data_IF_016264002901
#
_entry.id   IF_016264002901
#
_cell.length_a   1.000
_cell.length_b   1.000
_cell.length_c   1.000
_cell.angle_alpha   90.00
_cell.angle_beta   90.00
_cell.angle_gamma   90.00
#
_symmetry.space_group_name_H-M   'P 1'
#
loop_
_entity.id
_entity.type
_entity.pdbx_description
1 polymer ?
#
# COMPACT_ATOMS: atom_id res chain seq x y z
N UNK A 1 4.22 -13.12 -6.61
CA UNK A 1 4.80 -12.58 -5.19
C UNK A 1 4.21 -12.67 -3.60
N UNK A 2 4.26 -13.56 -3.02
CA UNK A 2 3.56 -13.82 -2.22
C UNK A 2 3.76 -12.48 -0.91
N UNK A 3 2.59 -12.21 -0.25
CA UNK A 3 2.53 -10.85 1.04
C UNK A 3 3.88 -11.42 1.88
N UNK A 4 4.27 -12.88 2.48
CA UNK A 4 5.23 -12.82 2.94
C UNK A 4 6.77 -12.27 2.59
N UNK A 5 6.69 -12.22 0.88
CA UNK A 5 7.90 -11.87 0.20
C UNK A 5 7.89 -10.33 0.33
N UNK A 6 7.02 -9.90 0.57
CA UNK A 6 6.76 -8.31 0.20
C UNK A 6 7.12 -7.79 1.98
N UNK A 7 6.79 -8.28 2.69
CA UNK A 7 7.02 -8.01 4.80
C UNK A 7 8.71 -8.28 4.24
N UNK A 8 9.31 -9.66 3.97
CA UNK A 8 10.44 -9.53 3.61
C UNK A 8 11.57 -8.47 3.32
N UNK A 9 10.90 -7.85 1.97
CA UNK A 9 11.67 -6.70 1.59
C UNK A 9 11.51 -5.46 2.46
N UNK A 10 10.26 -5.16 2.63
CA UNK A 10 9.87 -4.33 3.28
C UNK A 10 10.16 -3.85 4.57
N UNK A 11 10.83 -4.81 5.64
CA UNK A 11 11.51 -4.94 6.44
C UNK A 11 13.23 -4.85 6.54
N UNK A 12 13.54 -4.99 5.10
CA UNK A 12 14.77 -4.62 4.89
C UNK A 12 15.03 -3.02 4.40
N UNK A 13 13.73 -2.47 3.52
CA UNK A 13 14.17 -1.66 2.90
C UNK A 13 13.35 -0.56 4.46
N UNK A 14 13.07 -0.39 5.25
CA UNK A 14 12.47 0.58 6.23
C UNK A 14 13.42 0.64 7.73
N UNK A 15 14.05 -0.84 7.84
CA UNK A 15 14.67 -1.26 8.65
C UNK A 15 13.95 -1.21 10.03
N UNK A 16 12.23 -1.13 9.86
CA UNK A 16 11.68 -1.24 11.20
C UNK A 16 11.51 -2.24 11.91
N UNK A 17 11.35 -2.50 13.16
CA UNK A 17 11.45 -3.49 14.21
C UNK A 17 9.85 -3.98 14.60
N UNK A 18 8.97 -2.75 14.05
CA UNK A 18 7.50 -3.30 14.64
C UNK A 18 7.02 -3.66 13.63
N UNK A 19 6.97 -5.21 13.59
CA UNK A 19 6.34 -6.40 12.25
C UNK A 19 4.98 -6.25 12.35
N UNK A 20 4.08 -5.60 13.09
CA UNK A 20 2.84 -5.54 13.69
C UNK A 20 2.27 -4.55 12.68
N UNK A 21 2.96 -3.62 12.50
CA UNK A 21 2.83 -1.94 12.10
C UNK A 21 3.00 -1.97 10.26
N UNK A 22 3.84 -3.28 9.96
CA UNK A 22 4.57 -3.52 8.34
C UNK A 22 3.64 -4.32 7.88
N UNK A 23 3.22 -5.40 8.89
CA UNK A 23 2.07 -6.25 8.44
C UNK A 23 0.42 -5.66 8.39
N UNK A 24 0.12 -4.50 9.30
CA UNK A 24 -0.87 -3.56 9.17
C UNK A 24 -1.04 -2.95 7.81
N UNK A 25 0.53 -2.03 7.53
CA UNK A 25 0.13 -1.19 6.38
C UNK A 25 0.38 -2.43 4.93
N UNK A 26 0.71 -3.17 4.85
CA UNK A 26 0.64 -4.58 3.51
C UNK A 26 -0.98 -4.93 3.67
N UNK A 27 -1.58 -5.33 4.37
CA UNK A 27 -2.95 -5.43 4.44
C UNK A 27 -3.47 -4.61 3.47
N UNK A 28 -3.80 -3.06 4.17
CA UNK A 28 -4.29 -1.70 3.86
C UNK A 28 -4.15 -1.69 2.09
N UNK A 29 -2.49 -1.69 2.05
CA UNK A 29 -2.05 -1.58 0.89
C UNK A 29 -2.59 -2.67 -0.41
N UNK A 30 -3.14 -4.17 -0.17
CA UNK A 30 -3.31 -5.04 -0.26
C UNK A 30 -5.11 -4.78 -0.86
N UNK A 31 -5.93 -4.52 0.39
CA UNK A 31 -7.09 -3.77 -0.22
C UNK A 31 -7.71 -2.85 -0.99
N UNK A 32 -6.57 -1.92 -1.25
CA UNK A 32 -6.84 -0.51 -2.35
C UNK A 32 -6.24 -1.53 -3.75
N UNK A 33 -5.45 -2.13 -3.65
CA UNK A 33 -5.19 -3.09 -4.75
C UNK A 33 -6.25 -3.62 -5.28
N UNK A 34 -6.88 -4.64 -4.38
CA UNK A 34 -8.30 -5.11 -4.93
C UNK A 34 -9.43 -4.68 -4.85
N UNK A 35 -9.30 -3.20 -4.10
CA UNK A 35 -10.90 -2.52 -4.63
C UNK A 35 -10.74 -1.94 -5.55
N UNK A 36 -9.27 -1.53 -6.25
CA UNK A 36 -9.35 -0.96 -7.55
C UNK A 36 -9.08 -2.03 -8.31
N UNK A 37 -8.59 -3.12 -8.39
CA UNK A 37 -8.63 -3.83 -9.71
C UNK A 37 -10.17 -4.78 -9.74
N UNK A 38 -10.81 -5.34 -8.68
CA UNK A 38 -12.00 -5.53 -8.72
C UNK A 38 -13.29 -4.58 -8.03
N UNK A 39 -13.66 -3.71 -8.22
CA UNK A 39 -14.41 -3.01 -7.71
C UNK A 39 -15.92 -3.67 -7.05
N UNK A 40 -16.18 -4.61 -7.96
CA UNK A 40 -17.23 -5.65 -7.85
C UNK A 40 -17.27 -6.62 -7.11
N UNK A 41 -16.10 -6.78 -6.23
CA UNK A 41 -15.51 -8.23 -5.80
C UNK A 41 -14.93 -9.08 -6.34
N UNK A 42 -14.21 -10.29 -5.48
CA UNK A 42 -12.99 -10.59 -6.11
C UNK A 42 -13.23 -11.91 -5.22
N UNK A 43 -13.00 -13.80 -6.10
CA UNK A 43 -12.84 -14.72 -5.31
C UNK A 43 -11.18 -14.81 -4.78
N UNK A 44 -11.14 -15.48 -3.65
CA UNK A 44 -9.23 -16.04 -3.33
C UNK A 44 -8.63 -16.02 -4.28
N UNK A 45 -8.71 -16.87 -5.23
CA UNK A 45 -7.81 -16.98 -6.44
C UNK A 45 -7.78 -16.20 -7.26
N UNK A 46 -8.13 -14.42 -7.71
CA UNK A 46 -8.22 -13.22 -8.38
C UNK A 46 -7.21 -12.48 -7.07
N UNK A 47 -7.50 -12.71 -5.49
CA UNK A 47 -6.67 -11.98 -5.02
C UNK A 47 -5.41 -12.45 -4.91
N UNK A 48 -5.30 -13.58 -5.06
CA UNK A 48 -3.62 -14.11 -5.10
C UNK A 48 -3.04 -13.68 -6.18
N UNK A 49 -3.74 -13.72 -7.64
CA UNK A 49 -3.32 -12.71 -8.52
C UNK A 49 -2.75 -11.61 -8.70
N UNK A 50 -3.91 -11.17 -8.30
CA UNK A 50 -3.97 -9.46 -7.99
C UNK A 50 -2.53 -9.11 -7.37
N UNK A 51 -2.75 -9.39 -5.91
CA UNK A 51 -1.51 -8.97 -5.24
C UNK A 51 -0.20 -9.66 -5.37
N UNK A 52 0.04 -10.89 -6.00
CA UNK A 52 0.94 -10.73 -6.97
C UNK A 52 1.76 -10.44 -8.23
N UNK A 53 0.71 -9.82 -9.18
CA UNK A 53 0.62 -9.04 -10.19
C UNK A 53 0.96 -7.12 -9.81
N UNK A 54 0.85 -6.74 -9.14
CA UNK A 54 1.09 -5.98 -8.25
C UNK A 54 1.29 -5.34 -6.91
N UNK A 55 2.37 -6.19 -6.89
CA UNK A 55 3.19 -6.74 -5.57
C UNK A 55 4.20 -5.48 -5.62
N UNK A 56 4.72 -4.88 -6.77
CA UNK A 56 5.53 -3.30 -6.76
C UNK A 56 4.32 -2.23 -6.13
N UNK A 57 3.32 -2.22 -6.48
CA UNK A 57 2.30 -0.86 -6.06
C UNK A 57 2.17 -1.34 -4.91
N UNK A 58 1.90 -2.88 -4.33
CA UNK A 58 1.71 -2.92 -2.64
C UNK A 58 3.06 -2.38 -1.73
N UNK A 59 4.31 -2.12 -2.50
CA UNK A 59 5.37 -2.86 -1.65
C UNK A 59 5.44 -0.48 -1.72
N UNK A 60 5.56 0.11 -2.67
CA UNK A 60 5.63 1.40 -2.91
C UNK A 60 4.62 2.50 -1.98
N UNK A 61 3.16 1.92 -1.91
CA UNK A 61 2.15 2.12 -1.21
C UNK A 61 2.38 2.00 0.52
N UNK A 62 3.40 1.03 0.83
CA UNK A 62 3.29 0.61 2.45
C UNK A 62 4.58 2.11 2.38
N UNK A 63 6.05 2.04 1.79
CA UNK A 63 6.94 3.01 1.78
C UNK A 63 6.36 4.07 1.87
N UNK A 64 5.18 4.77 1.51
CA UNK A 64 4.80 6.13 1.34
C UNK A 64 4.23 5.99 2.33
N UNK A 65 2.90 5.46 2.78
CA UNK A 65 2.62 5.21 4.14
C UNK A 65 3.13 5.18 5.11
N UNK A 66 4.04 4.48 5.53
CA UNK A 66 5.32 4.31 6.52
C UNK A 66 5.77 5.85 6.74
N UNK A 67 6.28 6.09 5.57
CA UNK A 67 7.11 8.05 5.86
C UNK A 67 6.02 8.91 6.17
N UNK A 68 4.83 8.79 5.46
CA UNK A 68 3.82 9.86 6.13
C UNK A 68 3.11 9.33 7.17
N UNK A 69 3.35 8.15 8.32
CA UNK A 69 2.76 7.73 8.96
C UNK A 69 3.62 8.43 9.93
N UNK A 70 4.89 8.33 9.81
CA UNK A 70 6.73 8.89 10.62
C UNK A 70 6.45 10.56 10.78
N UNK A 71 5.64 11.25 9.48
CA UNK A 71 5.51 12.79 9.54
C UNK A 71 4.45 13.14 10.28
N UNK A 72 3.17 12.69 10.28
CA UNK A 72 2.22 12.85 11.29
C UNK A 72 2.12 12.21 12.49
N UNK A 73 3.05 11.77 12.90
CA UNK A 73 3.62 11.44 14.46
C UNK A 73 4.83 12.71 14.60
N UNK A 74 5.18 13.77 14.24
CA UNK A 74 6.18 14.74 14.10
C UNK A 74 5.58 15.79 14.08
N UNK A 75 4.04 15.52 13.20
CA UNK A 75 3.72 17.30 12.36
C UNK A 75 2.34 17.69 13.46
N UNK A 76 2.16 16.88 14.73
CA UNK A 76 1.64 17.45 15.87
C UNK A 76 2.01 18.58 16.73
N UNK A 77 3.44 19.68 16.01
CA UNK A 77 3.88 20.28 16.62
C UNK A 77 4.33 21.61 15.29
N UNK A 78 3.73 22.06 14.44
CA UNK A 78 4.07 22.90 13.36
C UNK A 78 2.82 23.70 12.95
N UNK A 79 2.45 24.33 13.82
CA UNK A 79 1.67 25.21 13.36
C UNK A 79 2.20 26.47 12.52
N UNK A 80 2.81 26.32 10.95
CA UNK A 80 2.69 26.70 9.84
C UNK A 80 3.21 26.02 8.68
N UNK A 81 2.12 26.33 7.40
CA UNK A 81 1.98 25.72 6.16
C UNK A 81 3.54 25.58 5.46
N UNK A 82 4.01 24.34 6.05
CA UNK A 82 5.22 23.77 4.55
C UNK A 82 3.88 22.91 3.85
N UNK A 83 3.70 23.34 2.82
CA UNK A 83 3.09 22.95 1.31
C UNK A 83 4.28 21.61 1.01
N UNK A 84 4.33 20.76 1.96
CA UNK A 84 4.98 19.48 1.11
C UNK A 84 3.97 18.91 0.45
N UNK A 85 4.22 19.40 -1.20
CA UNK A 85 3.63 18.33 -1.91
C UNK A 85 3.97 16.84 -2.10
N UNK A 86 2.69 16.49 -1.31
CA UNK A 86 1.77 15.00 -0.95
C UNK A 86 1.77 14.69 -2.61
N UNK A 87 2.65 13.39 -2.35
CA UNK A 87 2.29 12.78 -4.34
C UNK A 87 0.83 12.40 -3.96
N UNK A 88 0.01 12.90 -4.60
CA UNK A 88 -1.53 12.25 -4.50
C UNK A 88 -1.54 10.88 -4.59
N UNK A 89 -2.09 10.43 -3.28
CA UNK A 89 -2.15 9.06 -2.92
C UNK A 89 -2.92 8.08 -4.04
N UNK A 90 -3.67 8.46 -4.89
CA UNK A 90 -4.39 7.93 -6.02
C UNK A 90 -3.64 7.66 -7.02
N UNK A 91 -2.00 8.17 -7.36
CA UNK A 91 -0.90 8.33 -8.17
C UNK A 91 -0.21 6.85 -8.03
N UNK A 92 -0.05 6.12 -6.69
CA UNK A 92 0.14 5.06 -6.46
C UNK A 92 -0.26 4.17 -7.21
N UNK A 93 -1.97 4.26 -6.94
CA UNK A 93 -2.26 2.89 -7.34
C UNK A 93 -2.94 3.01 -9.31
N UNK A 94 -2.49 4.05 -10.18
CA UNK A 94 -2.81 4.38 -11.39
C UNK A 94 -2.53 3.29 -12.36
N UNK A 95 -1.27 2.67 -11.92
CA UNK A 95 -1.21 1.44 -12.91
C UNK A 95 -1.98 0.31 -12.57
N UNK A 96 -3.04 0.18 -11.13
CA UNK A 96 -4.13 -0.78 -11.66
C UNK A 96 -5.04 -0.90 -12.52
N UNK A 97 -5.18 -1.59 -13.52
CA UNK A 97 -6.02 -1.38 -14.34
C UNK A 97 -7.38 -2.61 -13.64
N UNK A 98 -8.62 -2.24 -13.59
CA UNK A 98 -10.03 -2.41 -13.21
C UNK A 98 -10.28 -3.25 -14.07
N UNK A 99 -11.12 -4.60 -13.40
CA UNK A 99 -11.47 -5.90 -14.46
C UNK A 99 -12.55 -5.88 -14.06
N UNK A 100 -13.76 -5.62 -14.68
CA UNK A 100 -15.57 -5.77 -15.06
C UNK A 100 -15.50 -6.73 -15.33
N UNK A 101 -15.57 -8.13 -14.18
CA UNK A 101 -16.11 -9.28 -14.19
C UNK A 101 -17.40 -9.17 -14.53
N UNK A 102 -17.81 -10.09 -15.79
CA UNK A 102 -19.53 -9.87 -16.25
C UNK A 102 -20.03 -11.09 -15.31
N UNK A 103 -20.24 -11.26 -14.14
CA UNK A 103 -20.66 -12.25 -13.16
C UNK A 103 -21.53 -13.04 -13.98
#
# INVERSE_FOLDING_TARGET
>A
MDKNKIFENLKMYLSEKDEELIWLLIDLACQNVLNRRYPFGYTEKQELVAISQYSNVVFRAVVYAYEKGGITSHASLSENGTSRSFIDEDKLYTEIVPVCGVL
#
